data_IF_508222260633
#
_entry.id   IF_508222260633
#
_cell.length_a   1.000
_cell.length_b   1.000
_cell.length_c   1.000
_cell.angle_alpha   90.00
_cell.angle_beta   90.00
_cell.angle_gamma   90.00
#
_symmetry.space_group_name_H-M   'P 1'
#
loop_
_entity.id
_entity.type
_entity.pdbx_description
1 polymer ?
#
# COMPACT_ATOMS: atom_id res chain seq x y z
N UNK A 1 -8.94 33.41 -37.74
CA UNK A 1 -9.23 34.62 -36.68
C UNK A 1 -8.55 33.86 -35.30
N UNK A 2 -7.34 34.16 -34.84
CA UNK A 2 -6.73 33.88 -33.82
C UNK A 2 -6.74 34.59 -32.66
N UNK A 3 -7.16 34.59 -31.57
CA UNK A 3 -7.68 34.76 -30.61
C UNK A 3 -5.93 35.20 -29.54
N UNK A 4 -5.33 35.87 -29.28
CA UNK A 4 -4.26 36.09 -28.12
C UNK A 4 -4.65 35.79 -26.84
N UNK A 5 -3.43 35.29 -26.19
CA UNK A 5 -3.70 34.43 -24.72
C UNK A 5 -3.19 35.48 -23.85
N UNK A 6 -3.83 35.04 -22.46
CA UNK A 6 -4.20 36.48 -21.60
C UNK A 6 -2.33 35.95 -20.32
N UNK A 7 -2.32 37.22 -20.59
CA UNK A 7 -1.15 37.82 -19.61
C UNK A 7 -1.59 37.22 -18.42
N UNK A 8 0.11 36.53 -17.61
CA UNK A 8 0.07 36.21 -16.34
C UNK A 8 0.21 37.45 -15.11
N UNK A 9 -1.14 37.18 -14.56
CA UNK A 9 -1.22 37.40 -12.90
C UNK A 9 0.17 37.46 -12.02
N UNK A 10 1.06 38.41 -12.16
CA UNK A 10 2.33 38.59 -11.10
C UNK A 10 1.57 38.70 -9.69
N UNK A 11 1.60 37.60 -8.98
CA UNK A 11 1.55 37.41 -7.44
C UNK A 11 2.88 38.16 -6.82
N UNK A 12 2.35 39.22 -5.73
CA UNK A 12 3.78 39.92 -5.17
C UNK A 12 3.49 39.26 -3.59
N UNK A 13 4.48 38.53 -3.21
CA UNK A 13 4.66 38.46 -1.89
C UNK A 13 5.41 39.55 -1.34
N UNK A 14 4.98 39.99 -0.24
CA UNK A 14 5.42 41.15 0.98
C UNK A 14 5.65 39.87 1.67
N UNK A 15 6.93 39.74 1.90
CA UNK A 15 7.95 39.57 3.09
C UNK A 15 8.17 40.63 4.50
N UNK A 16 7.65 40.31 5.46
CA UNK A 16 8.03 41.20 6.59
C UNK A 16 9.61 40.50 6.95
N UNK A 17 10.06 41.81 7.74
CA UNK A 17 11.41 41.46 8.79
C UNK A 17 12.04 40.86 8.43
N UNK A 18 13.46 41.62 7.99
CA UNK A 18 14.74 41.41 7.99
C UNK A 18 15.71 41.47 9.16
N UNK A 19 16.37 40.72 9.56
CA UNK A 19 17.74 40.78 9.91
C UNK A 19 18.77 39.71 10.42
N UNK A 20 20.46 39.70 10.16
CA UNK A 20 20.66 38.54 9.85
C UNK A 20 21.91 38.22 11.88
N UNK A 21 22.07 37.24 11.64
CA UNK A 21 23.16 36.30 12.81
C UNK A 21 24.01 35.54 12.63
N UNK A 22 25.00 35.77 12.05
CA UNK A 22 26.27 35.27 11.65
C UNK A 22 26.67 34.82 13.47
N UNK A 23 26.86 33.51 13.46
CA UNK A 23 27.99 33.30 14.51
C UNK A 23 28.79 31.79 14.54
N UNK A 24 30.43 32.30 13.79
CA UNK A 24 31.36 31.10 13.58
C UNK A 24 31.90 30.67 14.69
N UNK A 25 32.00 29.57 14.64
CA UNK A 25 33.57 28.90 15.26
C UNK A 25 33.55 29.09 16.55
N UNK A 26 33.67 27.90 17.12
CA UNK A 26 35.29 27.34 17.99
C UNK A 26 35.06 25.82 18.12
N UNK A 27 36.25 25.00 17.26
CA UNK A 27 36.78 23.96 17.91
C UNK A 27 37.56 23.72 19.10
N UNK A 28 37.68 23.59 20.24
CA UNK A 28 38.14 22.54 20.84
C UNK A 28 38.12 21.24 21.23
N UNK A 29 39.69 20.16 20.52
CA UNK A 29 40.19 19.44 21.50
C UNK A 29 41.12 19.31 22.07
N UNK A 30 41.98 18.25 22.91
CA UNK A 30 41.60 17.17 23.35
C UNK A 30 42.19 17.16 24.37
N UNK A 31 42.11 16.49 25.77
CA UNK A 31 43.01 16.03 26.53
C UNK A 31 43.16 14.48 26.58
N UNK A 32 44.46 14.04 26.67
CA UNK A 32 45.30 12.73 26.97
C UNK A 32 44.90 12.48 28.18
N UNK A 33 45.30 10.50 28.16
CA UNK A 33 46.22 10.00 28.93
C UNK A 33 45.54 9.91 30.80
N UNK A 34 45.70 8.51 30.59
CA UNK A 34 46.54 7.70 31.25
C UNK A 34 46.29 6.09 30.57
N UNK A 35 47.60 5.94 30.30
CA UNK A 35 47.93 3.92 30.65
C UNK A 35 48.32 3.72 31.84
N UNK A 36 47.27 2.67 32.64
CA UNK A 36 47.79 1.40 33.83
C UNK A 36 48.24 0.01 32.97
N UNK A 37 49.46 -0.34 32.86
CA UNK A 37 49.24 -1.51 32.85
C UNK A 37 49.52 -2.27 33.92
N UNK A 38 49.53 -3.69 33.99
CA UNK A 38 49.79 -4.42 34.92
C UNK A 38 48.60 -5.29 35.72
N UNK A 39 48.26 -6.58 35.94
CA UNK A 39 49.06 -7.53 35.40
C UNK A 39 48.60 -8.57 35.41
N UNK A 40 48.68 -10.15 34.91
CA UNK A 40 48.08 -11.45 34.77
C UNK A 40 49.00 -12.03 36.26
N UNK A 41 48.01 -12.86 36.73
CA UNK A 41 48.14 -14.46 36.01
C UNK A 41 47.15 -15.57 36.87
N UNK A 42 46.77 -16.70 37.12
CA UNK A 42 46.72 -17.39 36.09
C UNK A 42 45.61 -18.38 35.56
N UNK A 43 45.49 -19.41 34.90
CA UNK A 43 44.74 -21.19 34.88
C UNK A 43 43.98 -21.37 35.77
N UNK A 44 42.28 -21.19 34.71
CA UNK A 44 41.17 -21.76 34.70
C UNK A 44 40.65 -22.21 33.36
N UNK A 45 40.98 -23.17 33.21
CA UNK A 45 39.98 -23.74 31.72
C UNK A 45 38.53 -24.66 31.62
N UNK A 46 37.11 -23.99 31.35
CA UNK A 46 36.75 -24.72 31.17
C UNK A 46 36.24 -25.17 30.05
N UNK A 47 36.02 -26.75 29.86
CA UNK A 47 36.18 -27.26 28.63
C UNK A 47 34.54 -27.05 28.07
N UNK A 48 34.34 -26.18 26.93
CA UNK A 48 33.48 -26.02 26.65
C UNK A 48 33.26 -26.96 24.83
N UNK A 49 32.47 -28.11 25.35
CA UNK A 49 31.61 -29.15 24.87
C UNK A 49 31.38 -28.74 23.15
N UNK A 50 32.17 -29.07 21.87
CA UNK A 50 31.64 -28.93 20.26
C UNK A 50 30.63 -28.97 20.10
N UNK A 51 29.39 -29.30 20.80
CA UNK A 51 27.85 -29.80 20.50
C UNK A 51 27.16 -28.92 19.90
N UNK A 52 27.39 -28.63 18.22
CA UNK A 52 26.33 -28.43 17.34
C UNK A 52 25.53 -26.97 17.86
N UNK A 53 26.08 -25.78 17.77
CA UNK A 53 25.15 -24.65 17.60
C UNK A 53 25.55 -24.24 15.84
N UNK A 54 24.81 -24.89 14.84
CA UNK A 54 24.59 -24.19 14.03
C UNK A 54 23.91 -23.01 14.32
N UNK A 55 24.78 -21.91 14.10
CA UNK A 55 24.25 -20.45 14.34
C UNK A 55 23.24 -20.54 12.99
N UNK A 56 21.59 -20.23 12.95
CA UNK A 56 21.02 -19.90 12.23
C UNK A 56 21.43 -18.71 11.74
N UNK A 57 22.09 -18.25 10.36
CA UNK A 57 22.47 -16.99 10.20
C UNK A 57 21.07 -16.49 10.10
N UNK A 58 20.78 -14.91 10.68
CA UNK A 58 19.36 -14.56 11.22
C UNK A 58 18.26 -14.32 10.30
N UNK A 59 17.24 -14.69 10.74
CA UNK A 59 16.26 -14.03 10.58
C UNK A 59 15.77 -12.68 10.90
N UNK A 60 16.83 -12.08 10.11
CA UNK A 60 16.66 -10.48 10.43
C UNK A 60 15.45 -9.85 9.52
N UNK A 61 14.94 -10.46 8.65
CA UNK A 61 13.68 -9.98 8.06
C UNK A 61 12.20 -10.62 7.83
N UNK A 62 11.56 -11.03 8.94
CA UNK A 62 10.28 -10.97 9.08
C UNK A 62 9.60 -11.07 7.84
N UNK A 63 9.97 -10.74 6.66
CA UNK A 63 9.53 -9.92 5.36
C UNK A 63 9.18 -10.95 4.46
N UNK A 64 8.15 -11.89 4.02
CA UNK A 64 7.97 -12.90 3.17
C UNK A 64 8.73 -12.43 1.79
N UNK A 65 9.50 -13.45 0.69
CA UNK A 65 9.55 -13.24 -0.72
C UNK A 65 8.95 -12.67 -1.55
N UNK A 66 7.36 -13.65 -1.63
CA UNK A 66 6.21 -13.60 -2.06
C UNK A 66 4.85 -13.05 -0.84
N UNK A 67 4.14 -11.89 -1.41
CA UNK A 67 3.02 -11.91 -0.73
C UNK A 67 2.05 -11.72 -1.84
N UNK A 68 0.84 -12.72 -1.03
CA UNK A 68 -0.51 -13.12 -1.98
C UNK A 68 -1.81 -11.87 -1.37
N UNK A 69 -2.30 -11.49 -2.18
CA UNK A 69 -2.94 -10.51 -1.68
C UNK A 69 -4.37 -10.60 -2.06
N UNK A 70 -5.68 -10.79 -1.72
CA UNK A 70 -6.83 -11.22 -2.56
C UNK A 70 -7.75 -10.20 -1.99
N UNK A 71 -8.64 -9.16 -2.70
CA UNK A 71 -9.26 -8.44 -2.44
C UNK A 71 -10.79 -8.81 -3.29
N UNK A 72 -11.55 -9.00 -2.18
CA UNK A 72 -13.04 -8.88 -2.56
C UNK A 72 -13.79 -7.96 -2.24
N UNK A 73 -15.19 -8.09 -3.18
CA UNK A 73 -16.02 -6.22 -2.37
C UNK A 73 -17.21 -7.10 -2.46
N UNK A 74 -18.02 -6.17 -1.22
CA UNK A 74 -19.36 -6.59 -1.44
C UNK A 74 -20.08 -5.57 -1.44
N UNK A 75 -21.30 -5.11 -1.76
CA UNK A 75 -22.16 -3.97 -1.76
C UNK A 75 -23.00 -3.87 -0.32
N UNK A 76 -23.23 -3.13 0.12
CA UNK A 76 -23.45 -3.14 1.47
C UNK A 76 -25.29 -2.20 1.28
N UNK A 77 -25.95 -2.67 2.19
CA UNK A 77 -25.95 -3.16 3.14
C UNK A 77 -26.01 -4.75 3.18
N UNK A 78 -26.81 -5.17 1.94
CA UNK A 78 -27.11 -6.67 1.79
C UNK A 78 -25.89 -7.21 1.32
N UNK A 79 -24.85 -7.33 1.54
CA UNK A 79 -23.78 -8.45 1.22
C UNK A 79 -23.69 -8.45 -0.51
N UNK A 80 -24.36 -7.81 -1.17
CA UNK A 80 -24.94 -8.07 -2.53
C UNK A 80 -23.51 -8.28 -3.53
N UNK A 81 -23.24 -9.05 -4.72
CA UNK A 81 -22.39 -9.24 -5.27
C UNK A 81 -21.74 -7.58 -6.45
N UNK A 82 -21.06 -7.67 -6.40
CA UNK A 82 -20.25 -6.48 -7.08
C UNK A 82 -19.77 -7.32 -8.87
N UNK A 83 -20.04 -6.15 -9.62
CA UNK A 83 -19.68 -7.38 -11.09
C UNK A 83 -18.39 -6.56 -12.12
N UNK A 84 -18.32 -7.24 -12.80
CA UNK A 84 -17.01 -6.77 -13.48
C UNK A 84 -17.43 -7.09 -15.29
N UNK A 85 -16.88 -6.59 -16.22
CA UNK A 85 -17.00 -7.09 -17.61
C UNK A 85 -15.77 -7.05 -18.36
N UNK A 86 -15.25 -8.10 -19.04
CA UNK A 86 -14.44 -8.53 -19.84
C UNK A 86 -14.50 -7.46 -20.52
N UNK A 87 -13.60 -6.59 -21.19
CA UNK A 87 -13.67 -5.48 -22.14
C UNK A 87 -12.57 -5.62 -23.32
N UNK A 88 -11.43 -6.64 -23.35
CA UNK A 88 -10.61 -6.61 -24.10
C UNK A 88 -9.67 -5.60 -24.35
N UNK A 89 -9.32 -5.53 -25.52
CA UNK A 89 -8.20 -4.21 -26.12
C UNK A 89 -8.94 -3.17 -25.84
N UNK A 90 -10.09 -2.76 -25.60
CA UNK A 90 -10.43 -1.91 -26.16
C UNK A 90 -10.41 -0.54 -25.30
N UNK A 91 -10.20 -0.27 -23.69
CA UNK A 91 -9.62 0.31 -22.70
C UNK A 91 -8.23 0.26 -22.51
N UNK A 92 -7.24 0.81 -21.09
CA UNK A 92 -6.45 0.75 -20.72
C UNK A 92 -6.05 -0.53 -20.21
N UNK A 93 -7.27 -1.11 -19.56
CA UNK A 93 -6.83 -2.46 -19.12
C UNK A 93 -8.36 -3.72 -19.28
N UNK A 94 -7.68 -4.65 -19.44
CA UNK A 94 -8.85 -5.71 -20.37
C UNK A 94 -9.94 -5.95 -19.36
N UNK A 95 -10.09 -5.65 -18.22
CA UNK A 95 -11.56 -5.82 -17.10
C UNK A 95 -11.98 -4.58 -16.60
N UNK A 96 -13.28 -4.34 -16.22
CA UNK A 96 -13.67 -3.32 -15.57
C UNK A 96 -14.38 -3.71 -14.54
N UNK A 97 -14.31 -3.11 -13.52
CA UNK A 97 -15.25 -3.49 -12.16
C UNK A 97 -16.40 -2.21 -12.31
N UNK A 98 -17.51 -2.88 -11.96
CA UNK A 98 -18.46 -1.96 -11.79
C UNK A 98 -19.16 -1.61 -10.47
N UNK A 99 -18.90 -0.12 -10.54
CA UNK A 99 -19.19 0.22 -8.86
C UNK A 99 -20.47 1.45 -8.89
N UNK A 100 -21.15 1.50 -8.03
CA UNK A 100 -22.53 2.60 -7.54
C UNK A 100 -21.76 3.62 -6.96
N UNK A 101 -22.23 4.68 -7.36
CA UNK A 101 -22.27 6.02 -6.50
C UNK A 101 -22.50 5.96 -5.36
N UNK A 102 -22.39 6.78 -4.41
CA UNK A 102 -22.81 6.84 -3.47
C UNK A 102 -23.34 5.87 -2.77
N UNK A 103 -22.44 4.49 -2.66
CA UNK A 103 -22.76 3.18 -1.86
C UNK A 103 -21.48 2.84 -1.08
N UNK A 104 -21.72 1.47 -0.14
CA UNK A 104 -20.69 1.50 0.89
C UNK A 104 -20.40 0.25 0.24
N UNK A 105 -18.93 0.03 0.11
CA UNK A 105 -18.64 -1.50 0.26
C UNK A 105 -17.50 -2.19 1.15
N UNK A 106 -18.03 -3.51 1.71
CA UNK A 106 -17.33 -4.19 2.52
C UNK A 106 -16.50 -4.53 1.34
N UNK A 107 -15.07 -4.50 1.88
CA UNK A 107 -13.75 -5.07 1.03
C UNK A 107 -13.13 -5.97 2.58
N UNK A 108 -12.75 -7.16 1.50
CA UNK A 108 -12.10 -8.04 2.16
C UNK A 108 -10.86 -8.49 1.49
N UNK A 109 -9.82 -8.47 2.47
CA UNK A 109 -8.61 -8.53 2.51
C UNK A 109 -7.98 -9.96 2.63
N UNK A 110 -7.67 -10.76 2.05
CA UNK A 110 -6.97 -11.99 2.72
C UNK A 110 -5.25 -11.64 1.95
N UNK A 111 -4.02 -11.71 2.78
CA UNK A 111 -3.02 -11.68 2.49
C UNK A 111 -2.41 -13.24 2.92
N UNK A 112 -1.29 -13.85 2.21
CA UNK A 112 -0.44 -14.69 2.41
C UNK A 112 0.63 -14.39 2.51
N UNK A 113 1.57 -15.07 3.40
CA UNK A 113 1.89 -15.95 4.26
C UNK A 113 0.88 -14.86 5.50
N UNK A 114 0.23 -15.38 6.51
CA UNK A 114 0.15 -14.82 7.63
C UNK A 114 0.78 -13.69 8.73
N UNK A 115 2.19 -13.85 8.60
CA UNK A 115 3.29 -12.99 8.67
C UNK A 115 3.03 -11.30 8.17
N UNK A 116 1.82 -11.62 7.28
CA UNK A 116 2.72 -9.88 6.31
C UNK A 116 1.51 -9.03 7.39
N UNK A 117 1.64 -7.96 7.91
CA UNK A 117 1.16 -7.20 8.12
C UNK A 117 0.63 -5.80 7.04
N UNK A 118 -0.65 -5.25 7.43
CA UNK A 118 -1.47 -4.17 6.54
C UNK A 118 -2.30 -3.15 7.54
N UNK A 119 -1.94 -2.14 7.21
CA UNK A 119 -2.25 -0.97 7.58
C UNK A 119 -3.44 0.02 7.21
N UNK A 120 -3.36 0.66 6.12
CA UNK A 120 -4.45 1.27 5.38
C UNK A 120 -4.19 0.75 4.04
N UNK A 121 -5.74 0.85 3.61
CA UNK A 121 -5.94 0.76 1.87
C UNK A 121 -6.53 1.97 1.42
N UNK A 122 -6.06 2.23 0.50
CA UNK A 122 -6.48 3.50 -0.74
C UNK A 122 -6.95 2.83 -1.60
N UNK A 123 -8.24 3.74 -2.66
CA UNK A 123 -9.11 3.42 -3.41
C UNK A 123 -9.82 4.36 -3.59
N UNK A 124 -8.63 5.15 -4.94
CA UNK A 124 -9.56 6.32 -5.78
C UNK A 124 -9.15 7.88 -4.84
N UNK A 125 -8.04 7.60 -3.64
CA UNK A 125 -7.64 8.52 -3.23
C UNK A 125 -8.72 8.56 -1.85
N UNK A 126 -9.49 7.55 -1.72
CA UNK A 126 -10.05 7.07 -0.27
C UNK A 126 -9.64 6.39 0.69
N UNK A 127 -8.52 6.90 1.89
CA UNK A 127 -7.88 6.56 1.91
C UNK A 127 -8.77 5.74 3.98
N UNK A 128 -8.65 3.93 3.95
CA UNK A 128 -9.56 3.93 5.24
C UNK A 128 -8.95 2.79 5.82
N UNK A 129 -9.00 2.49 7.21
CA UNK A 129 -8.31 1.54 8.28
C UNK A 129 -8.61 0.16 7.64
N UNK A 130 -7.76 -0.93 7.86
CA UNK A 130 -7.95 -2.38 7.53
C UNK A 130 -8.40 -3.19 9.21
N UNK A 131 -9.19 -3.10 9.33
CA UNK A 131 -9.66 -4.18 10.83
C UNK A 131 -9.24 -5.67 9.92
N UNK A 132 -8.11 -5.99 11.55
CA UNK A 132 -7.45 -7.28 11.22
C UNK A 132 -9.30 -8.31 11.90
N UNK A 133 -9.49 -9.38 11.34
CA UNK A 133 -11.03 -10.15 11.69
C UNK A 133 -10.18 -11.62 11.68
N UNK A 134 -9.24 -12.28 11.85
CA UNK A 134 -8.45 -13.25 11.93
C UNK A 134 -7.18 -13.42 11.30
N UNK A 135 -6.22 -14.17 11.56
CA UNK A 135 -5.00 -14.16 11.56
C UNK A 135 -4.68 -16.23 12.56
N UNK A 136 -4.09 -16.92 10.98
CA UNK A 136 -2.87 -17.74 11.36
C UNK A 136 -1.79 -17.95 10.62
N UNK A 137 -1.35 -19.12 10.77
CA UNK A 137 0.47 -19.23 9.86
C UNK A 137 -0.02 -18.93 8.51
N UNK A 138 -0.77 -19.43 8.53
CA UNK A 138 -0.59 -19.50 6.46
C UNK A 138 -2.08 -17.63 5.87
N UNK A 139 -2.08 -17.36 6.47
CA UNK A 139 -3.34 -16.18 5.71
C UNK A 139 -3.87 -15.10 7.32
N UNK A 140 -3.83 -14.24 6.59
CA UNK A 140 -4.14 -13.28 7.42
C UNK A 140 -5.74 -12.75 6.61
N UNK A 141 -6.84 -11.79 8.26
CA UNK A 141 -7.70 -11.53 7.17
C UNK A 141 -8.12 -9.85 7.26
N UNK A 142 -8.24 -9.11 6.88
CA UNK A 142 -9.13 -7.92 7.27
C UNK A 142 -9.91 -7.55 6.12
N UNK A 143 -11.09 -6.42 7.22
CA UNK A 143 -12.41 -6.12 6.42
C UNK A 143 -12.11 -4.45 6.77
N UNK A 144 -12.81 -4.27 5.73
CA UNK A 144 -12.86 -2.26 5.24
C UNK A 144 -14.20 -2.02 5.01
N UNK A 145 -14.11 -0.57 5.08
CA UNK A 145 -15.56 0.03 4.85
C UNK A 145 -15.14 1.00 3.31
N UNK A 146 -15.30 0.31 2.49
CA UNK A 146 -14.92 1.78 0.95
C UNK A 146 -16.47 2.57 0.80
N UNK A 147 -16.11 4.02 0.90
CA UNK A 147 -17.88 4.42 0.99
C UNK A 147 -17.56 5.32 -0.65
N UNK A 148 -18.47 5.31 -1.36
CA UNK A 148 -18.48 6.10 -2.65
C UNK A 148 -18.96 7.09 -3.07
N UNK A 149 -19.44 7.93 -1.49
CA UNK A 149 -20.18 9.08 -1.65
C UNK A 149 -19.29 10.09 -1.85
N UNK A 150 -20.11 10.80 -3.05
CA UNK A 150 -19.02 12.10 -3.28
C UNK A 150 -18.35 11.50 -4.67
N UNK A 151 -18.06 10.25 -5.02
CA UNK A 151 -17.43 9.65 -6.28
C UNK A 151 -18.28 10.28 -7.13
N UNK A 152 -17.89 10.87 -8.22
CA UNK A 152 -18.72 11.17 -9.75
C UNK A 152 -19.05 10.12 -10.35
N UNK A 153 -20.40 9.79 -11.51
CA UNK A 153 -20.51 8.42 -11.91
C UNK A 153 -19.77 8.71 -13.42
N UNK A 154 -19.25 7.70 -14.01
CA UNK A 154 -18.09 7.83 -15.12
C UNK A 154 -19.81 8.20 -16.35
N UNK A 155 -19.02 9.04 -16.96
CA UNK A 155 -19.83 9.30 -18.35
C UNK A 155 -19.96 7.51 -19.37
N UNK A 156 -20.62 7.48 -20.26
CA UNK A 156 -21.32 6.57 -21.06
C UNK A 156 -20.05 6.23 -21.92
N UNK A 157 -19.85 5.36 -22.20
CA UNK A 157 -18.51 4.93 -22.91
C UNK A 157 -16.97 4.97 -22.40
N UNK A 158 -17.00 5.67 -21.38
CA UNK A 158 -15.45 6.00 -20.62
C UNK A 158 -15.54 4.99 -19.60
N UNK A 159 -14.34 4.98 -19.12
CA UNK A 159 -13.35 4.34 -17.98
C UNK A 159 -12.91 4.87 -17.28
N UNK A 160 -12.46 4.87 -15.80
CA UNK A 160 -11.73 5.41 -14.68
C UNK A 160 -10.69 4.52 -14.83
N UNK A 161 -9.58 5.14 -14.91
CA UNK A 161 -8.02 4.11 -13.97
C UNK A 161 -8.38 4.91 -12.62
N UNK A 162 -8.73 4.04 -11.23
CA UNK A 162 -9.10 4.14 -9.91
C UNK A 162 -7.82 3.60 -9.50
N UNK A 163 -6.86 4.31 -8.70
CA UNK A 163 -5.35 4.09 -7.62
C UNK A 163 -5.84 3.36 -6.52
N UNK A 164 -5.32 1.74 -6.33
CA UNK A 164 -5.64 1.25 -5.19
C UNK A 164 -4.04 0.84 -4.73
N UNK A 165 -4.37 1.40 -3.51
CA UNK A 165 -2.92 1.30 -2.87
C UNK A 165 -3.25 0.43 -0.91
N UNK A 166 -2.09 0.10 -0.81
CA UNK A 166 -2.48 -0.64 0.76
C UNK A 166 -0.81 -0.49 1.10
N UNK A 167 -0.47 0.09 2.26
CA UNK A 167 0.76 -0.08 3.48
C UNK A 167 0.62 -0.89 3.95
N UNK A 168 2.01 -1.45 4.33
CA UNK A 168 2.48 -2.61 4.78
C UNK A 168 3.54 -2.02 6.44
N UNK A 169 3.30 -2.76 7.15
CA UNK A 169 4.28 -2.37 8.26
C UNK A 169 5.89 -2.51 7.98
N UNK A 170 6.09 -3.92 7.26
CA UNK A 170 7.43 -4.33 6.95
C UNK A 170 7.52 -4.50 5.86
N UNK A 171 6.56 -4.87 4.71
CA UNK A 171 6.78 -4.98 3.45
C UNK A 171 6.74 -3.75 2.22
N UNK A 172 6.48 -2.70 2.96
CA UNK A 172 6.60 -1.48 1.79
C UNK A 172 4.83 -1.33 1.26
N UNK A 173 4.82 -0.33 0.09
CA UNK A 173 3.07 -0.66 -0.14
C UNK A 173 2.86 -1.03 -1.21
N UNK A 174 1.90 -1.67 -1.18
CA UNK A 174 1.49 -2.28 -2.84
C UNK A 174 0.89 -1.03 -3.46
N UNK A 175 0.74 -1.04 -5.20
CA UNK A 175 -0.19 -0.16 -5.63
C UNK A 175 -0.43 -0.33 -7.11
N UNK A 176 -1.44 -0.27 -7.23
CA UNK A 176 -2.67 -0.89 -9.03
C UNK A 176 -2.77 0.35 -9.38
N UNK A 177 -3.39 -0.03 -10.72
CA UNK A 177 -4.64 0.61 -11.38
C UNK A 177 -5.89 0.02 -11.55
N UNK A 178 -7.10 0.02 -11.06
CA UNK A 178 -8.05 -0.84 -11.39
C UNK A 178 -8.52 -0.29 -12.45
N UNK A 179 -9.35 -0.16 -13.51
CA UNK A 179 -10.37 0.10 -14.44
C UNK A 179 -11.66 -0.46 -13.65
N UNK A 180 -12.14 0.99 -13.87
CA UNK A 180 -13.42 1.26 -12.63
C UNK A 180 -14.78 1.95 -13.74
N UNK A 181 -15.99 1.65 -13.54
CA UNK A 181 -16.99 2.45 -14.19
C UNK A 181 -17.70 2.92 -12.97
N UNK A 182 -17.87 3.71 -12.29
CA UNK A 182 -18.86 3.87 -11.48
C UNK A 182 -20.13 4.66 -12.14
N UNK A 183 -21.40 3.84 -11.54
CA UNK A 183 -22.51 4.12 -12.08
C UNK A 183 -23.19 4.64 -11.31
N UNK A 184 -24.09 5.54 -11.67
CA UNK A 184 -24.82 6.19 -10.54
C UNK A 184 -26.37 5.16 -10.70
N UNK A 185 -26.47 5.34 -8.92
CA UNK A 185 -27.77 4.01 -8.26
C UNK A 185 -28.75 3.78 -8.74
N UNK A 186 -29.22 5.06 -9.68
CA UNK A 186 -30.65 4.51 -10.70
C UNK A 186 -30.35 3.69 -11.62
N UNK A 187 -29.19 3.44 -12.25
CA UNK A 187 -28.43 2.90 -13.51
C UNK A 187 -27.84 1.42 -12.36
N UNK A 188 -28.39 0.83 -11.46
CA UNK A 188 -28.13 -0.61 -10.71
C UNK A 188 -28.17 -1.53 -11.60
N UNK A 189 -29.10 -1.73 -12.41
CA UNK A 189 -29.50 -2.66 -13.66
C UNK A 189 -28.07 -2.93 -14.25
N UNK A 190 -27.71 -1.58 -14.91
CA UNK A 190 -26.68 -1.89 -15.74
C UNK A 190 -25.21 -1.92 -15.06
N UNK A 191 -25.25 -1.66 -13.79
CA UNK A 191 -24.27 -1.97 -12.85
C UNK A 191 -23.97 -3.54 -12.84
N UNK A 192 -24.98 -4.46 -12.89
CA UNK A 192 -24.54 -5.78 -12.52
C UNK A 192 -24.78 -6.62 -13.77
N UNK A 193 -24.93 -6.14 -15.11
CA UNK A 193 -24.52 -7.11 -16.40
C UNK A 193 -22.82 -7.55 -16.67
N UNK A 194 -22.81 -8.45 -16.75
CA UNK A 194 -21.29 -9.15 -16.87
C UNK A 194 -21.67 -10.39 -15.98
N UNK A 195 -20.21 -10.34 -15.12
CA UNK A 195 -19.48 -11.54 -14.29
C UNK A 195 -19.89 -10.84 -12.69
N UNK A 196 -20.20 -11.77 -12.05
CA UNK A 196 -19.94 -11.62 -10.91
C UNK A 196 -18.39 -11.88 -10.63
N UNK A 197 -18.40 -10.68 -9.77
CA UNK A 197 -16.97 -10.47 -8.91
C UNK A 197 -16.73 -11.12 -7.85
N UNK A 198 -15.91 -12.18 -7.40
CA UNK A 198 -15.35 -12.43 -6.50
C UNK A 198 -14.42 -11.97 -6.16
N UNK A 199 -13.18 -12.08 -6.87
CA UNK A 199 -11.79 -11.06 -6.20
C UNK A 199 -10.91 -10.60 -7.32
N UNK A 200 -9.97 -9.94 -7.09
CA UNK A 200 -8.32 -9.93 -7.26
C UNK A 200 -7.68 -10.26 -6.83
N UNK A 201 -6.85 -11.19 -7.26
CA UNK A 201 -5.68 -12.23 -7.05
C UNK A 201 -4.78 -11.34 -7.21
N UNK A 202 -3.56 -10.87 -6.60
CA UNK A 202 -1.94 -10.31 -6.72
C UNK A 202 -0.96 -11.15 -6.23
N UNK A 203 -0.25 -11.86 -6.87
CA UNK A 203 1.21 -11.97 -6.48
C UNK A 203 2.09 -10.97 -6.59
N UNK A 204 2.61 -10.94 -5.22
CA UNK A 204 3.55 -9.30 -5.17
C UNK A 204 4.87 -10.10 -4.48
N UNK A 205 6.12 -9.36 -4.82
CA UNK A 205 7.37 -9.58 -4.52
C UNK A 205 7.90 -7.84 -3.72
N UNK A 206 7.73 -7.89 -2.43
CA UNK A 206 8.78 -6.92 -1.95
C UNK A 206 9.94 -6.34 -2.80
N UNK A 207 10.03 -5.35 -2.97
CA UNK A 207 11.05 -4.80 -3.41
C UNK A 207 12.67 -4.59 -2.57
N UNK A 208 14.18 -4.83 -2.52
CA UNK A 208 15.10 -5.08 -2.16
C UNK A 208 15.16 -3.68 -1.11
N UNK A 209 14.54 -2.45 -1.17
CA UNK A 209 14.53 -1.34 -0.18
C UNK A 209 12.95 -1.34 0.83
N UNK A 210 12.54 -2.73 0.73
CA UNK A 210 11.07 -2.54 1.27
C UNK A 210 9.69 -0.78 0.55
N UNK A 211 10.00 -0.50 0.08
CA UNK A 211 9.49 0.93 0.09
C UNK A 211 8.14 0.54 -0.71
N UNK A 212 8.51 -0.78 -2.14
CA UNK A 212 7.20 -1.14 -2.94
C UNK A 212 7.64 -2.41 -3.29
N UNK A 213 6.36 -2.96 -3.59
CA UNK A 213 6.25 -4.19 -4.42
C UNK A 213 5.96 -4.53 -5.59
N UNK A 214 6.48 -5.15 -6.25
CA UNK A 214 5.95 -5.68 -7.72
C UNK A 214 4.86 -7.02 -7.92
N UNK A 215 4.24 -6.47 -8.75
CA UNK A 215 3.01 -7.23 -9.64
C UNK A 215 3.93 -8.51 -10.34
N UNK A 216 3.83 -9.64 -9.92
CA UNK A 216 4.15 -10.59 -11.03
C UNK A 216 2.77 -11.04 -11.76
N UNK A 217 1.83 -11.17 -11.06
CA UNK A 217 0.83 -11.80 -11.33
C UNK A 217 -0.93 -10.95 -11.20
N UNK A 218 -2.03 -10.61 -11.71
CA UNK A 218 -2.92 -10.40 -11.75
C UNK A 218 -4.15 -11.05 -12.05
N UNK A 219 -4.96 -11.76 -11.34
CA UNK A 219 -6.44 -12.78 -11.64
C UNK A 219 -7.56 -12.08 -11.21
N UNK A 220 -8.75 -11.57 -12.09
CA UNK A 220 -10.02 -11.79 -11.47
C UNK A 220 -10.74 -12.58 -11.73
N UNK A 221 -11.39 -13.36 -10.88
CA UNK A 221 -12.50 -14.65 -10.76
C UNK A 221 -13.85 -14.09 -10.01
#
# INVERSE_FOLDING_TARGET
>A
MTLPPPAPHTFILKDATGSPALRSLTLVPPSASRIIRCLLPPHGTPRIDPASQTHKAGIMDDVPPIVNISISLRIQPNEGPVFFKVDGTRFGQTRTIKLLTGSKYKIEVVLKPGNVEAINMNIGGIVFPLEQQSRDEESVVYHALYDTEGVPHTKSGDRQPVQVGMEFSKAGTFETLWQAKYYNYYKREHCQFGNKFSSIEYECKPNETRTLMWINKEAFN
#
